data_IF_287409731744
#
_entry.id   IF_287409731744
#
_cell.length_a   1.000
_cell.length_b   1.000
_cell.length_c   1.000
_cell.angle_alpha   90.00
_cell.angle_beta   90.00
_cell.angle_gamma   90.00
#
_symmetry.space_group_name_H-M   'P 1'
#
loop_
_entity.id
_entity.type
_entity.pdbx_description
1 polymer ?
#
# COMPACT_ATOMS: atom_id res chain seq x y z
N UNK A 1 14.51 -22.04 -34.78
CA UNK A 1 14.91 -22.07 -33.74
C UNK A 1 13.90 -21.84 -32.77
N UNK A 2 12.51 -22.81 -32.28
CA UNK A 2 11.24 -22.46 -31.85
C UNK A 2 11.38 -21.20 -30.58
N UNK A 3 10.92 -19.69 -30.37
CA UNK A 3 10.65 -19.50 -29.68
C UNK A 3 8.86 -19.13 -29.37
N UNK A 4 8.98 -20.49 -28.36
CA UNK A 4 8.52 -20.80 -27.81
C UNK A 4 7.68 -20.59 -26.38
N UNK A 5 7.80 -19.33 -26.25
CA UNK A 5 7.60 -18.43 -25.14
C UNK A 5 6.08 -18.29 -24.77
N UNK A 6 5.72 -19.92 -23.99
CA UNK A 6 4.50 -20.64 -24.17
C UNK A 6 3.70 -19.50 -22.93
N UNK A 7 4.72 -18.80 -22.22
CA UNK A 7 3.69 -18.07 -20.64
C UNK A 7 4.47 -16.75 -20.63
N UNK A 8 3.54 -15.90 -20.18
CA UNK A 8 3.39 -14.63 -20.00
C UNK A 8 4.62 -14.57 -18.92
N UNK A 9 5.43 -13.29 -18.23
CA UNK A 9 5.99 -13.44 -17.45
C UNK A 9 5.14 -12.95 -16.67
N UNK A 10 5.01 -13.85 -15.11
CA UNK A 10 3.72 -13.83 -14.20
C UNK A 10 5.11 -13.04 -12.83
N UNK A 11 3.63 -12.45 -12.08
CA UNK A 11 4.29 -12.15 -10.50
C UNK A 11 4.37 -12.83 -9.94
N UNK A 12 5.50 -13.12 -8.94
CA UNK A 12 5.77 -13.74 -7.87
C UNK A 12 4.96 -13.78 -6.85
N UNK A 13 3.79 -12.33 -6.87
CA UNK A 13 3.21 -12.68 -5.71
C UNK A 13 1.65 -13.48 -6.16
N UNK A 14 1.34 -13.11 -7.45
CA UNK A 14 0.71 -14.10 -8.08
C UNK A 14 0.42 -15.13 -8.34
N UNK A 15 1.67 -15.72 -8.44
CA UNK A 15 2.16 -16.94 -8.94
C UNK A 15 2.41 -17.78 -7.24
N UNK A 16 2.90 -17.34 -6.42
CA UNK A 16 2.90 -18.05 -4.87
C UNK A 16 1.65 -18.09 -3.82
N UNK A 17 1.07 -17.08 -4.83
CA UNK A 17 -0.66 -16.75 -3.58
C UNK A 17 -2.25 -17.83 -4.08
N UNK A 18 -3.02 -18.54 -3.88
CA UNK A 18 -4.05 -18.86 -4.07
C UNK A 18 -4.68 -17.72 -4.78
N UNK A 19 -6.08 -17.93 -5.85
CA UNK A 19 -6.97 -16.92 -6.10
C UNK A 19 -7.96 -17.00 -5.26
N UNK A 20 -8.88 -15.54 -5.26
CA UNK A 20 -9.68 -15.30 -4.58
C UNK A 20 -10.96 -15.69 -5.08
N UNK A 21 -12.18 -16.04 -4.82
CA UNK A 21 -13.54 -16.13 -5.06
C UNK A 21 -15.14 -15.87 -4.27
N UNK A 22 -14.46 -14.27 -3.93
CA UNK A 22 -15.84 -13.83 -3.55
C UNK A 22 -16.95 -13.33 -4.44
N UNK A 23 -18.29 -13.33 -3.77
CA UNK A 23 -19.31 -12.96 -4.90
C UNK A 23 -19.47 -11.62 -5.71
N UNK A 24 -19.66 -12.13 -6.63
CA UNK A 24 -20.32 -10.66 -7.09
C UNK A 24 -21.46 -9.93 -6.70
N UNK A 25 -21.88 -8.65 -6.86
CA UNK A 25 -23.22 -7.94 -6.74
C UNK A 25 -24.47 -8.18 -7.14
N UNK A 26 -25.24 -9.28 -7.07
CA UNK A 26 -26.28 -9.39 -7.11
C UNK A 26 -27.55 -8.98 -6.83
N UNK A 27 -27.67 -8.04 -6.03
CA UNK A 27 -28.81 -7.34 -5.42
C UNK A 27 -28.60 -5.93 -5.10
N UNK A 28 -29.23 -5.18 -5.07
CA UNK A 28 -29.04 -3.72 -4.78
C UNK A 28 -28.77 -4.14 -3.04
N UNK A 29 -28.29 -2.94 -2.78
CA UNK A 29 -27.62 -2.71 -1.45
C UNK A 29 -27.76 -1.66 -0.64
N UNK A 30 -28.18 -1.59 0.74
CA UNK A 30 -27.56 -0.36 1.32
C UNK A 30 -26.81 -0.95 2.45
N UNK A 31 -25.28 0.78 2.52
CA UNK A 31 -24.63 0.23 3.46
C UNK A 31 -24.15 1.72 4.05
N UNK A 32 -23.12 1.67 5.24
CA UNK A 32 -22.62 2.93 5.98
C UNK A 32 -21.65 3.35 4.52
N UNK A 33 -20.48 2.92 4.34
CA UNK A 33 -19.40 3.27 3.49
C UNK A 33 -19.65 1.95 2.51
N UNK A 34 -19.14 2.27 1.27
CA UNK A 34 -18.32 1.69 -0.11
C UNK A 34 -16.96 2.29 -0.10
N UNK A 35 -16.36 1.09 -0.34
CA UNK A 35 -14.93 1.52 -0.74
C UNK A 35 -14.72 0.64 -1.95
N UNK A 36 -14.63 1.11 -3.52
CA UNK A 36 -14.31 1.05 -4.62
C UNK A 36 -12.70 0.93 -4.44
N UNK A 37 -12.46 -0.73 -4.96
CA UNK A 37 -10.89 -0.99 -5.07
C UNK A 37 -10.82 -1.95 -3.78
N UNK A 38 -10.28 -3.25 -4.29
CA UNK A 38 -10.15 -4.51 -3.49
C UNK A 38 -8.36 -4.61 -3.67
N UNK A 39 -7.35 -3.55 -3.52
CA UNK A 39 -6.11 -2.95 -3.43
C UNK A 39 -5.44 -2.97 -1.97
N UNK A 40 -4.57 -2.46 -1.89
CA UNK A 40 -3.90 -2.25 -0.76
C UNK A 40 -4.57 -1.24 0.24
N UNK A 41 -4.88 0.11 -0.53
CA UNK A 41 -5.96 1.05 0.07
C UNK A 41 -6.94 0.49 0.77
N UNK A 42 -7.84 -0.38 -0.15
CA UNK A 42 -9.41 -0.84 0.13
C UNK A 42 -9.81 -1.82 1.26
N UNK A 43 -8.53 -2.50 1.49
CA UNK A 43 -8.36 -3.85 2.80
C UNK A 43 -7.68 -3.27 3.79
N UNK A 44 -7.06 -2.39 3.28
CA UNK A 44 -6.35 -1.66 4.99
C UNK A 44 -7.38 -0.54 5.73
N UNK A 45 -8.08 0.09 4.42
CA UNK A 45 -9.32 0.54 5.06
C UNK A 45 -10.25 0.30 5.91
N UNK A 46 -10.68 -0.73 4.54
CA UNK A 46 -11.54 -2.07 5.58
C UNK A 46 -11.56 -2.59 6.70
N UNK A 47 -10.12 -3.02 7.20
CA UNK A 47 -9.63 -3.52 8.30
C UNK A 47 -9.44 -2.78 9.26
N UNK A 48 -9.14 -1.22 9.29
CA UNK A 48 -9.14 -0.42 10.22
C UNK A 48 -11.13 0.02 10.62
N UNK A 49 -12.13 0.05 9.44
CA UNK A 49 -13.15 0.48 9.51
C UNK A 49 -14.10 -0.68 10.12
N UNK A 50 -13.87 -2.10 10.11
CA UNK A 50 -14.15 -2.98 10.85
C UNK A 50 -14.57 -3.09 12.60
N UNK A 51 -13.59 -2.57 13.00
CA UNK A 51 -13.48 -2.13 14.84
C UNK A 51 -14.74 -0.98 14.98
N UNK A 52 -15.27 -0.20 13.88
CA UNK A 52 -16.43 0.57 14.43
C UNK A 52 -18.03 -0.13 13.73
N UNK A 53 -19.03 0.40 14.05
CA UNK A 53 -20.07 -0.36 14.32
C UNK A 53 -20.83 0.04 12.76
N UNK A 54 -20.11 0.25 11.81
CA UNK A 54 -20.71 0.47 10.52
C UNK A 54 -20.63 -0.82 9.36
N UNK A 55 -21.64 -0.62 8.86
CA UNK A 55 -22.04 -1.72 7.20
C UNK A 55 -21.17 -1.30 5.89
N UNK A 56 -20.26 -2.00 6.19
CA UNK A 56 -18.95 -1.47 4.94
C UNK A 56 -18.72 -2.62 3.97
N UNK A 57 -18.51 -2.32 2.43
CA UNK A 57 -18.79 -3.20 1.09
C UNK A 57 -17.40 -2.52 0.57
N UNK A 58 -16.82 -3.69 0.12
CA UNK A 58 -15.96 -3.07 -0.71
C UNK A 58 -16.37 -3.72 -1.81
N UNK A 59 -16.16 -3.17 -3.36
CA UNK A 59 -16.38 -3.47 -4.73
C UNK A 59 -15.17 -3.64 -5.13
N UNK A 60 -14.93 -4.48 -6.01
CA UNK A 60 -13.87 -4.42 -6.99
C UNK A 60 -14.12 -5.15 -8.30
N UNK A 61 -13.58 -3.98 -9.43
CA UNK A 61 -13.67 -4.46 -10.87
C UNK A 61 -13.39 -6.05 -11.46
N UNK A 62 -12.45 -6.67 -10.58
CA UNK A 62 -11.92 -8.16 -11.20
C UNK A 62 -11.91 -8.99 -9.82
N UNK A 63 -10.12 -9.40 -9.46
CA UNK A 63 -10.25 -9.64 -7.95
C UNK A 63 -9.32 -9.12 -7.17
N UNK A 64 -9.54 -8.96 -6.07
CA UNK A 64 -9.23 -8.23 -4.63
C UNK A 64 -7.26 -8.74 -5.24
N UNK A 65 -6.38 -7.97 -4.90
CA UNK A 65 -5.03 -8.03 -4.64
C UNK A 65 -4.40 -8.31 -6.32
N UNK A 66 -5.25 -8.51 -7.34
CA UNK A 66 -4.24 -8.33 -8.52
C UNK A 66 -3.99 -7.52 -9.37
N UNK A 67 -5.01 -5.83 -9.32
CA UNK A 67 -4.49 -4.86 -9.82
C UNK A 67 -2.73 -4.42 -9.64
N UNK A 68 -2.16 -3.31 -9.56
CA UNK A 68 -0.88 -2.32 -9.03
C UNK A 68 -0.28 -3.09 -7.65
N UNK A 69 -1.42 -4.09 -6.75
CA UNK A 69 -1.38 -4.18 -5.43
C UNK A 69 -0.06 -5.86 -6.32
N UNK A 70 -0.39 -6.08 -6.89
CA UNK A 70 -0.09 -7.79 -7.34
C UNK A 70 1.55 -6.72 -8.20
N UNK A 71 1.95 -6.08 -8.50
CA UNK A 71 3.04 -5.46 -9.17
C UNK A 71 4.05 -4.67 -8.28
N UNK A 72 3.87 -4.62 -7.01
CA UNK A 72 4.43 -3.48 -6.19
C UNK A 72 5.99 -4.33 -6.04
N UNK A 73 6.88 -3.30 -5.28
CA UNK A 73 8.01 -3.63 -5.07
C UNK A 73 8.14 -4.23 -3.75
N UNK A 74 7.22 -4.42 -2.96
CA UNK A 74 6.55 -4.89 -1.37
C UNK A 74 7.90 -4.50 -0.65
N UNK A 75 8.43 -3.07 -0.81
CA UNK A 75 8.60 -2.02 0.32
C UNK A 75 8.08 -1.76 1.49
N UNK A 76 7.80 -1.47 2.79
CA UNK A 76 7.57 -0.95 3.08
C UNK A 76 8.24 0.06 3.50
N UNK A 77 8.20 1.63 3.53
CA UNK A 77 9.16 2.84 3.90
C UNK A 77 8.93 3.78 4.01
N UNK A 78 9.67 4.84 4.50
CA UNK A 78 8.85 6.26 4.61
C UNK A 78 10.23 6.93 3.57
N UNK A 79 11.07 6.00 3.04
CA UNK A 79 11.94 6.54 2.36
C UNK A 79 11.46 6.64 0.80
N UNK A 80 11.70 7.61 -0.21
CA UNK A 80 10.83 7.66 -1.37
C UNK A 80 11.76 9.22 -1.91
N UNK A 81 12.57 8.35 -2.06
CA UNK A 81 14.46 8.89 -2.77
C UNK A 81 14.73 9.55 -2.19
N UNK A 82 15.28 11.18 -2.31
CA UNK A 82 15.71 12.07 -1.84
C UNK A 82 14.33 13.17 -1.90
N UNK A 83 13.50 12.69 -1.01
CA UNK A 83 12.39 13.49 -0.56
C UNK A 83 12.24 14.77 0.39
N UNK A 84 12.64 14.47 1.23
CA UNK A 84 12.81 15.65 2.61
C UNK A 84 13.21 16.40 2.02
N UNK A 85 14.16 16.75 1.57
CA UNK A 85 14.95 18.12 1.49
C UNK A 85 13.93 18.92 0.18
N UNK A 86 13.24 18.27 -0.74
CA UNK A 86 12.22 18.77 -1.43
C UNK A 86 11.11 19.12 -1.11
N UNK A 87 10.68 18.28 0.14
CA UNK A 87 9.51 18.78 1.03
C UNK A 87 9.52 20.21 1.88
N UNK A 88 10.95 20.23 2.21
CA UNK A 88 11.17 21.03 3.25
C UNK A 88 11.22 22.51 2.33
N UNK A 89 12.03 22.23 0.85
CA UNK A 89 12.54 23.74 0.41
C UNK A 89 10.93 23.62 -0.24
N UNK A 90 10.01 23.49 -0.44
CA UNK A 90 8.91 23.73 -0.88
C UNK A 90 7.92 24.35 -0.30
N UNK A 91 7.66 23.27 1.13
CA UNK A 91 6.50 23.96 1.81
C UNK A 91 6.75 24.10 3.34
N UNK A 92 7.85 24.36 3.51
CA UNK A 92 8.52 24.33 5.36
C UNK A 92 8.82 22.96 5.73
N UNK A 93 9.32 22.99 7.13
CA UNK A 93 9.97 21.88 7.83
C UNK A 93 8.30 21.05 8.67
N UNK A 94 7.60 22.42 8.67
CA UNK A 94 6.42 21.47 9.09
C UNK A 94 5.72 20.47 8.55
N UNK A 95 5.27 20.60 7.21
CA UNK A 95 4.89 19.68 6.33
C UNK A 95 5.37 18.90 6.04
N UNK A 96 7.17 19.08 6.17
CA UNK A 96 8.31 17.44 6.03
C UNK A 96 8.35 16.70 6.97
N UNK A 97 8.36 17.60 8.49
CA UNK A 97 8.13 16.96 9.83
C UNK A 97 6.86 16.05 9.56
N UNK A 98 5.57 16.59 8.95
CA UNK A 98 4.22 15.78 9.24
C UNK A 98 4.25 14.57 8.36
N UNK A 99 4.86 14.80 7.08
CA UNK A 99 4.77 14.01 5.89
C UNK A 99 5.78 12.58 6.49
N UNK A 100 6.75 12.73 7.37
CA UNK A 100 8.00 11.63 7.54
C UNK A 100 7.25 11.09 8.87
N UNK A 101 6.56 11.96 9.71
CA UNK A 101 5.54 10.86 10.95
C UNK A 101 4.78 10.07 10.50
N UNK A 102 4.09 10.69 9.27
CA UNK A 102 3.35 9.98 8.70
C UNK A 102 3.46 8.56 7.90
N UNK A 103 4.40 8.27 7.36
CA UNK A 103 5.23 7.61 7.11
C UNK A 103 5.76 7.06 7.42
N UNK A 104 6.32 7.05 8.65
CA UNK A 104 7.14 6.44 10.14
C UNK A 104 6.11 5.16 11.07
N UNK A 105 4.81 6.36 10.85
CA UNK A 105 3.69 5.88 11.56
C UNK A 105 2.76 5.06 10.57
N UNK A 106 2.81 4.66 9.51
CA UNK A 106 2.58 4.02 8.63
C UNK A 106 2.93 2.46 8.85
N UNK A 107 4.56 2.51 8.66
CA UNK A 107 4.88 1.78 9.06
C UNK A 107 5.21 0.51 10.06
N UNK A 108 4.87 1.10 11.37
CA UNK A 108 4.47 0.92 12.38
C UNK A 108 3.03 0.23 12.95
N UNK A 109 2.21 0.69 11.68
CA UNK A 109 0.63 0.47 11.74
C UNK A 109 0.86 -1.37 11.06
N UNK A 110 1.66 -1.39 9.87
CA UNK A 110 1.67 -2.77 9.25
C UNK A 110 2.12 -3.83 10.25
N UNK A 111 3.26 -3.35 10.83
CA UNK A 111 4.15 -4.37 12.40
C UNK A 111 3.08 -4.58 12.81
N UNK A 112 2.23 -3.74 13.67
CA UNK A 112 1.41 -3.91 14.60
C UNK A 112 0.03 -4.81 14.06
N UNK A 113 -0.11 -4.20 12.73
CA UNK A 113 -1.56 -5.43 12.35
C UNK A 113 -1.00 -6.59 12.01
N UNK A 114 0.14 -6.84 11.01
CA UNK A 114 1.09 -8.54 11.03
C UNK A 114 0.87 -9.11 13.00
N UNK A 115 1.20 -8.48 13.83
CA UNK A 115 1.76 -9.00 15.03
C UNK A 115 0.61 -9.04 15.71
N UNK A 116 -0.72 -8.51 15.74
CA UNK A 116 -1.78 -8.33 16.21
C UNK A 116 -2.38 -9.81 15.48
N UNK A 117 -2.31 -9.97 14.50
CA UNK A 117 -3.17 -11.20 13.81
C UNK A 117 -2.51 -12.64 13.28
N UNK A 118 -1.18 -12.34 13.88
CA UNK A 118 0.11 -13.50 13.26
C UNK A 118 -0.21 -13.98 11.65
N UNK A 119 -0.38 -13.07 10.84
CA UNK A 119 0.05 -13.08 9.74
C UNK A 119 1.12 -13.15 9.35
N UNK A 120 1.34 -14.23 8.49
CA UNK A 120 2.54 -14.80 7.73
C UNK A 120 2.58 -14.38 6.56
N UNK A 121 3.43 -13.45 6.52
CA UNK A 121 3.62 -12.53 5.20
C UNK A 121 4.93 -12.25 5.14
N UNK A 122 6.20 -12.82 5.12
CA UNK A 122 7.68 -12.83 4.81
C UNK A 122 7.71 -11.33 5.45
N UNK A 123 7.68 -10.96 6.48
CA UNK A 123 7.56 -9.42 6.71
C UNK A 123 8.15 -9.47 7.36
N UNK A 124 9.92 -8.65 6.94
CA UNK A 124 11.20 -8.52 7.52
C UNK A 124 11.02 -6.97 7.79
N UNK A 125 12.22 -6.79 9.13
CA UNK A 125 12.44 -4.99 9.21
C UNK A 125 13.72 -5.31 8.64
N UNK A 126 14.29 -4.15 8.15
CA UNK A 126 15.83 -3.96 7.94
C UNK A 126 15.73 -2.59 7.53
N UNK A 127 17.01 -2.18 7.27
CA UNK A 127 17.44 -0.69 6.58
C UNK A 127 16.99 -0.39 5.10
N UNK A 128 16.37 0.22 4.55
CA UNK A 128 16.54 0.49 3.10
C UNK A 128 17.69 2.08 2.57
N UNK A 129 18.22 2.03 1.85
CA UNK A 129 19.55 2.36 1.05
C UNK A 129 18.96 3.54 -0.27
N UNK A 130 19.12 4.62 -0.59
CA UNK A 130 19.28 5.54 -1.58
C UNK A 130 20.86 5.48 -1.87
N UNK A 131 21.83 5.33 -2.61
CA UNK A 131 22.82 5.55 -2.97
C UNK A 131 23.18 6.12 -4.42
N UNK A 132 24.86 6.45 -4.54
CA UNK A 132 25.13 7.27 -5.78
C UNK A 132 26.70 6.68 -6.32
N UNK A 133 26.43 6.08 -7.42
CA UNK A 133 28.04 5.56 -7.97
C UNK A 133 29.04 7.11 -8.15
N UNK A 134 28.05 8.28 -8.43
CA UNK A 134 28.77 9.58 -8.82
C UNK A 134 28.83 10.91 -7.55
N UNK A 135 29.88 11.03 -7.32
CA UNK A 135 30.85 12.26 -6.85
C UNK A 135 29.73 13.18 -6.59
N UNK A 136 29.12 13.82 -8.01
CA UNK A 136 28.29 14.40 -7.91
C UNK A 136 26.80 14.81 -6.96
N UNK A 137 26.54 13.96 -6.47
CA UNK A 137 25.45 13.42 -5.87
C UNK A 137 25.51 13.03 -4.62
N UNK A 138 26.80 12.79 -4.18
CA UNK A 138 27.14 12.68 -2.60
C UNK A 138 27.11 13.49 -1.48
N UNK A 139 27.11 14.37 -1.94
CA UNK A 139 26.54 16.19 -1.54
C UNK A 139 25.08 16.29 -0.95
N UNK A 140 23.90 15.64 -2.08
CA UNK A 140 22.45 15.90 -1.79
C UNK A 140 22.38 14.42 -1.12
N UNK A 141 23.14 14.00 -1.01
CA UNK A 141 22.99 12.63 0.26
C UNK A 141 23.42 13.20 1.27
N UNK A 142 24.19 13.54 1.54
CA UNK A 142 24.52 14.12 3.09
C UNK A 142 23.27 15.23 3.32
N UNK A 143 23.11 16.08 2.38
CA UNK A 143 22.16 17.10 2.70
C UNK A 143 20.83 16.42 3.11
N UNK A 144 20.41 15.63 2.48
CA UNK A 144 19.12 14.77 3.14
C UNK A 144 19.42 13.89 4.15
N UNK A 145 20.34 13.19 4.70
CA UNK A 145 20.63 13.31 6.08
C UNK A 145 20.50 13.98 6.79
N UNK A 146 20.98 14.35 6.69
CA UNK A 146 20.89 15.85 7.95
C UNK A 146 18.98 16.43 7.70
N UNK A 147 18.61 17.19 7.17
CA UNK A 147 17.37 17.16 6.96
C UNK A 147 16.34 16.07 7.55
N UNK A 148 16.66 14.28 7.18
CA UNK A 148 15.99 13.59 7.56
C UNK A 148 15.93 13.28 8.79
N UNK A 149 17.61 13.71 9.94
CA UNK A 149 17.34 13.39 11.10
C UNK A 149 16.90 14.90 12.15
N UNK A 150 16.81 15.80 11.33
CA UNK A 150 16.42 16.95 12.09
C UNK A 150 14.40 16.77 12.34
N UNK A 151 14.24 15.98 11.22
CA UNK A 151 12.58 15.83 11.07
C UNK A 151 12.32 14.38 12.06
N UNK A 152 13.61 13.85 12.89
CA UNK A 152 13.19 13.07 13.64
C UNK A 152 13.41 11.10 13.06
N UNK A 153 13.94 11.28 11.83
CA UNK A 153 13.63 10.33 11.32
C UNK A 153 14.89 9.58 11.27
N UNK A 154 14.98 8.04 11.71
CA UNK A 154 16.09 7.61 11.99
C UNK A 154 17.05 7.25 10.94
N UNK A 155 17.79 8.30 10.28
CA UNK A 155 18.66 8.29 9.00
C UNK A 155 20.13 8.32 9.30
N UNK A 156 20.75 7.60 8.10
CA UNK A 156 22.11 7.94 7.89
C UNK A 156 23.25 7.72 7.31
N UNK A 157 24.15 8.32 7.25
CA UNK A 157 25.27 8.63 6.26
C UNK A 157 26.15 7.10 5.90
N UNK A 158 26.19 6.47 4.76
CA UNK A 158 26.98 5.11 5.13
C UNK A 158 27.95 5.66 3.44
N UNK A 159 29.33 4.91 2.98
CA UNK A 159 29.91 4.93 1.83
C UNK A 159 29.97 3.42 1.89
N UNK A 160 29.73 2.90 2.30
CA UNK A 160 29.84 0.90 2.70
C UNK A 160 28.07 0.58 2.52
N UNK A 161 28.06 -0.72 1.66
CA UNK A 161 26.80 -0.94 1.55
C UNK A 161 26.53 -2.72 1.82
N UNK A 162 25.79 -3.39 2.35
CA UNK A 162 25.70 -4.52 2.93
C UNK A 162 26.21 -5.74 1.82
N UNK A 163 25.87 -5.35 0.71
CA UNK A 163 26.69 -6.19 -0.80
C UNK A 163 27.71 -5.16 -1.65
N UNK A 164 28.33 -6.03 -2.53
CA UNK A 164 29.16 -5.35 -3.14
C UNK A 164 29.28 -4.66 -4.25
N UNK A 165 28.86 -3.41 -4.36
CA UNK A 165 28.76 -2.41 -5.05
C UNK A 165 29.12 -1.40 -4.72
N UNK A 166 31.07 -0.81 -5.34
CA UNK A 166 31.28 0.29 -4.83
C UNK A 166 30.23 1.58 -5.03
N UNK A 167 30.67 2.62 -3.85
CA UNK A 167 29.49 3.61 -4.31
C UNK A 167 30.80 4.91 -3.54
N UNK A 168 29.60 6.31 -4.30
CA UNK A 168 30.61 7.50 -3.32
C UNK A 168 29.30 7.79 -2.10
N UNK A 169 28.33 7.17 -1.69
CA UNK A 169 27.57 7.58 -0.72
C UNK A 169 26.02 7.08 -0.59
N UNK A 170 25.52 6.93 0.55
CA UNK A 170 23.95 6.39 0.85
C UNK A 170 23.54 7.05 1.78
N UNK A 171 22.21 6.97 2.00
CA UNK A 171 21.20 7.58 2.69
C UNK A 171 20.60 5.92 3.57
N UNK A 172 21.06 5.60 4.33
CA UNK A 172 19.95 4.51 4.96
C UNK A 172 18.80 5.11 5.92
N UNK A 173 18.11 4.40 6.28
CA UNK A 173 16.90 4.71 6.67
C UNK A 173 16.50 3.34 7.96
N UNK A 174 16.81 3.48 8.88
CA UNK A 174 16.33 1.70 9.86
C UNK A 174 15.17 2.06 9.85
N UNK A 175 14.81 0.70 9.97
CA UNK A 175 13.47 0.20 10.37
C UNK A 175 12.45 0.66 9.52
N UNK A 176 12.79 0.11 8.54
CA UNK A 176 12.04 -0.01 7.49
C UNK A 176 11.59 -1.09 6.80
N UNK A 177 10.83 -1.75 6.38
CA UNK A 177 10.56 -3.57 6.08
C UNK A 177 10.66 -3.72 4.38
N UNK A 178 10.23 -4.90 4.35
CA UNK A 178 9.68 -5.88 3.13
C UNK A 178 8.57 -6.95 3.70
N UNK A 179 7.91 -7.19 2.97
CA UNK A 179 6.88 -8.39 2.69
C UNK A 179 6.05 -8.39 1.79
N UNK A 180 5.65 -9.97 1.70
CA UNK A 180 4.99 -10.26 0.29
C UNK A 180 3.67 -9.77 0.69
N UNK A 181 2.99 -8.87 -0.17
CA UNK A 181 1.71 -7.72 -0.09
C UNK A 181 0.48 -8.76 0.07
N UNK A 182 0.99 -9.87 -0.71
CA UNK A 182 -0.30 -10.00 -1.67
C UNK A 182 -1.00 -11.22 -0.36
N UNK A 183 -0.01 -12.31 0.39
CA UNK A 183 -0.16 -12.80 2.03
C UNK A 183 -0.42 -11.80 2.62
N UNK A 184 -0.61 -11.07 2.65
CA UNK A 184 -0.68 -10.06 3.60
C UNK A 184 -2.43 -9.53 3.29
N UNK A 185 -2.66 -9.01 2.32
CA UNK A 185 -3.86 -8.79 1.77
C UNK A 185 -4.73 -9.48 1.86
N UNK A 186 -4.62 -10.77 1.41
CA UNK A 186 -5.32 -11.96 1.29
C UNK A 186 -5.50 -12.51 3.15
N UNK A 187 -4.57 -12.50 4.05
CA UNK A 187 -4.98 -12.47 5.09
C UNK A 187 -5.86 -11.57 5.79
N UNK A 188 -5.71 -10.02 5.31
CA UNK A 188 -6.95 -9.10 6.06
C UNK A 188 -7.84 -9.70 5.56
N UNK A 189 -8.25 -9.75 4.40
CA UNK A 189 -9.37 -10.49 3.50
C UNK A 189 -9.87 -10.93 4.32
N UNK A 190 -9.47 -12.40 4.72
CA UNK A 190 -9.90 -13.18 5.70
C UNK A 190 -10.68 -12.89 6.97
N UNK A 191 -9.49 -11.82 7.53
CA UNK A 191 -10.19 -11.44 9.03
C UNK A 191 -11.14 -10.68 8.68
N UNK A 192 -11.51 -9.65 8.03
CA UNK A 192 -12.29 -8.77 7.58
C UNK A 192 -13.97 -9.45 6.86
N UNK A 193 -13.90 -10.20 6.29
CA UNK A 193 -15.17 -10.84 5.75
C UNK A 193 -16.40 -11.15 6.58
N UNK A 194 -16.28 -11.37 7.94
CA UNK A 194 -17.45 -11.83 8.49
C UNK A 194 -17.98 -10.57 8.69
N UNK A 195 -17.08 -9.01 8.94
CA UNK A 195 -17.80 -7.96 9.14
C UNK A 195 -18.07 -6.82 8.06
N UNK A 196 -17.17 -7.21 6.91
CA UNK A 196 -16.94 -6.11 5.55
C UNK A 196 -17.66 -7.21 4.43
N UNK A 197 -18.76 -6.72 3.81
CA UNK A 197 -18.98 -7.41 2.72
C UNK A 197 -17.76 -6.81 1.30
N UNK A 198 -16.93 -8.24 1.00
CA UNK A 198 -16.48 -7.88 -0.26
C UNK A 198 -16.89 -8.90 -1.47
N UNK A 199 -16.87 -7.82 -2.52
CA UNK A 199 -17.81 -8.20 -4.05
C UNK A 199 -16.82 -8.25 -5.11
N UNK A 200 -16.38 -9.21 -5.67
CA UNK A 200 -15.42 -9.54 -6.93
C UNK A 200 -16.57 -9.52 -7.92
N UNK A 201 -15.62 -8.62 -9.14
CA UNK A 201 -16.17 -8.64 -10.25
C UNK A 201 -17.41 -8.11 -10.38
N UNK A 202 -17.13 -6.77 -9.78
CA UNK A 202 -18.56 -5.38 -9.20
C UNK A 202 -17.95 -4.29 -9.82
N UNK A 203 -17.55 -3.96 -11.36
CA UNK A 203 -16.94 -2.42 -11.34
C UNK A 203 -17.95 -1.63 -10.95
N UNK A 204 -17.40 -0.54 -10.64
CA UNK A 204 -18.05 0.73 -10.32
C UNK A 204 -18.36 1.60 -11.84
N UNK A 205 -19.28 2.49 -12.33
CA UNK A 205 -19.22 2.62 -13.71
C UNK A 205 -19.81 3.83 -13.51
N UNK A 206 -20.60 4.65 -12.47
CA UNK A 206 -21.05 5.61 -12.23
C UNK A 206 -21.46 6.03 -10.07
N UNK A 207 -21.34 7.35 -9.92
CA UNK A 207 -21.59 7.56 -8.60
C UNK A 207 -21.98 8.73 -8.62
N UNK A 208 -23.61 9.02 -7.93
CA UNK A 208 -24.34 10.03 -8.09
C UNK A 208 -24.67 10.08 -6.83
N UNK A 209 -24.51 11.89 -6.07
CA UNK A 209 -24.75 12.58 -4.76
C UNK A 209 -26.34 12.46 -4.44
N UNK A 210 -26.86 11.92 -3.34
CA UNK A 210 -28.43 11.82 -3.46
C UNK A 210 -28.23 11.65 -1.87
N UNK A 211 -28.68 12.62 -1.08
CA UNK A 211 -28.61 12.56 0.33
C UNK A 211 -27.58 11.14 0.82
N UNK A 212 -26.53 11.07 -0.07
CA UNK A 212 -25.33 10.16 0.63
C UNK A 212 -24.96 9.77 -1.05
N UNK A 213 -24.90 8.76 -1.42
CA UNK A 213 -24.76 7.99 -2.64
C UNK A 213 -24.62 6.92 -3.05
N UNK A 214 -25.29 7.41 -4.19
CA UNK A 214 -25.85 6.21 -5.44
C UNK A 214 -25.20 5.41 -6.10
N UNK A 215 -23.95 4.08 -5.84
CA UNK A 215 -23.07 4.14 -6.69
C UNK A 215 -23.44 2.81 -7.44
N UNK A 216 -23.61 3.24 -8.56
CA UNK A 216 -24.10 2.24 -9.96
C UNK A 216 -22.74 1.00 -10.65
N UNK A 217 -23.49 -0.26 -10.68
CA UNK A 217 -22.17 -0.92 -11.19
C UNK A 217 -22.33 -1.38 -12.57
N UNK A 218 -21.70 -2.18 -13.45
CA UNK A 218 -21.45 -2.29 -14.79
C UNK A 218 -23.20 -3.51 -14.94
N UNK A 219 -22.60 -3.90 -14.11
CA UNK A 219 -24.32 -5.21 -13.78
C UNK A 219 -25.66 -4.32 -14.22
N UNK A 220 -26.25 -3.12 -13.82
CA UNK A 220 -27.20 -2.15 -13.45
C UNK A 220 -27.47 -2.23 -11.84
N UNK A 221 -26.49 -3.28 -10.90
CA UNK A 221 -27.31 -3.20 -9.48
C UNK A 221 -26.42 -1.61 -9.20
N UNK A 222 -26.98 -1.03 -8.11
CA UNK A 222 -27.18 0.18 -6.82
C UNK A 222 -26.95 -0.51 -5.65
N UNK A 223 -25.75 0.81 -5.31
CA UNK A 223 -25.53 0.36 -3.71
C UNK A 223 -25.30 1.94 -3.07
N UNK A 224 -26.59 1.89 -1.77
CA UNK A 224 -26.76 3.21 -1.46
C UNK A 224 -26.18 2.83 0.00
N UNK A 225 -25.37 4.79 -0.50
CA UNK A 225 -23.90 5.05 0.85
C UNK A 225 -23.81 6.44 1.73
N UNK A 226 -23.71 6.05 2.81
CA UNK A 226 -23.42 7.53 3.31
C UNK A 226 -21.91 7.90 2.71
N UNK A 227 -21.24 6.99 2.87
CA UNK A 227 -19.54 7.59 2.24
C UNK A 227 -19.39 6.86 0.90
N UNK A 228 -18.69 7.26 0.55
CA UNK A 228 -18.06 6.64 -0.73
C UNK A 228 -16.27 6.82 -0.42
N UNK A 229 -15.24 5.78 -0.52
CA UNK A 229 -13.78 5.83 -0.54
C UNK A 229 -13.44 5.30 -1.76
N UNK A 230 -12.95 6.13 -2.92
CA UNK A 230 -11.80 5.62 -3.72
C UNK A 230 -10.33 5.30 -3.69
N UNK A 231 -10.60 4.15 -3.47
CA UNK A 231 -9.30 3.28 -3.62
C UNK A 231 -8.51 2.30 -4.84
N UNK A 232 -8.98 2.66 -6.23
CA UNK A 232 -8.93 1.97 -7.29
C UNK A 232 -8.06 2.92 -7.95
#
# INVERSE_FOLDING_TARGET
>A
MDNNFRDLPKSYWLDSTPDTNYPSLENDIDVDIVIIGGGLTGLNTAYLLQKEKLKVAIIEAEKICKGTTAYTTAKITSQHGLIYSKIQGKFGEEMASLYGKSNENAIKMYEDIINENQIDCDFVSQSAFVFTQEDKYARKIKEEVEISQKLGIDAFYTDELPFPIDIKGAIGFNNQAQFHPRKYLLALANIIQNKVQIYENTRAVDIEEDNGYIITTEQGKKMKAKKVIIAS
#
